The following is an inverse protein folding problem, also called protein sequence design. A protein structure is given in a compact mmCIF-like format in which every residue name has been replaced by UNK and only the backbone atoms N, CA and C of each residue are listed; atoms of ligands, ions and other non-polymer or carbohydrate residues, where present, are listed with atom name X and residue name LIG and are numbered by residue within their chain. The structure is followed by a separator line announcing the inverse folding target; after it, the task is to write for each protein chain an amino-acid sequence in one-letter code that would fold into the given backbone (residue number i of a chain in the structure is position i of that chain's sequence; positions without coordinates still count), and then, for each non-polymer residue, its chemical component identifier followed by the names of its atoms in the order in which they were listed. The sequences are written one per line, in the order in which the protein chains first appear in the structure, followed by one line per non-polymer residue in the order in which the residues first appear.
data_IF_378865135745
#
_entry.id   IF_378865135745
#
_cell.length_a   1.000
_cell.length_b   1.000
_cell.length_c   1.000
_cell.angle_alpha   90.00
_cell.angle_beta   90.00
_cell.angle_gamma   90.00
#
_symmetry.space_group_name_H-M   'P 1'
#
loop_
_entity.id
_entity.type
_entity.pdbx_description
1 polymer ?
#
# COMPACT_ATOMS: atom_id res chain seq x y z
N UNK A 1 36.65 -1.05 -29.25
CA UNK A 1 36.75 -0.07 -28.55
C UNK A 1 35.58 1.19 -29.06
N UNK A 2 34.31 0.67 -28.82
CA UNK A 2 33.19 1.87 -28.65
C UNK A 2 33.17 2.11 -27.01
N UNK A 3 32.32 3.22 -26.56
CA UNK A 3 32.92 3.38 -25.50
C UNK A 3 31.97 3.38 -24.30
N UNK A 4 32.21 3.33 -23.22
CA UNK A 4 31.13 2.86 -22.25
C UNK A 4 30.06 4.09 -21.75
N UNK A 5 30.10 5.16 -22.09
CA UNK A 5 29.44 6.83 -22.23
C UNK A 5 27.83 6.19 -22.53
N UNK A 6 27.22 5.16 -22.68
CA UNK A 6 25.69 5.28 -23.30
C UNK A 6 25.11 4.59 -22.39
N UNK A 7 25.64 3.82 -21.08
CA UNK A 7 24.51 3.48 -20.16
C UNK A 7 24.28 3.81 -19.24
N UNK A 8 25.32 5.13 -18.57
CA UNK A 8 25.18 5.97 -17.74
C UNK A 8 24.02 6.82 -18.01
N UNK A 9 23.35 7.00 -19.22
CA UNK A 9 22.75 8.39 -18.91
C UNK A 9 21.42 7.53 -18.89
N UNK A 10 20.72 5.97 -19.18
CA UNK A 10 19.69 5.87 -19.54
C UNK A 10 19.44 5.24 -18.18
N UNK A 11 20.49 5.00 -17.32
CA UNK A 11 20.02 4.59 -15.66
C UNK A 11 20.02 6.01 -14.61
N UNK A 12 19.94 7.18 -15.56
CA UNK A 12 19.92 8.34 -14.86
C UNK A 12 18.23 8.90 -15.04
N UNK A 13 17.59 8.35 -15.87
CA UNK A 13 16.28 8.95 -16.30
C UNK A 13 15.02 7.85 -15.50
N UNK A 14 15.49 6.44 -15.65
CA UNK A 14 14.70 5.21 -14.70
C UNK A 14 14.93 5.60 -13.18
N UNK A 15 15.68 6.40 -12.68
CA UNK A 15 16.14 6.82 -11.31
C UNK A 15 15.60 7.46 -11.01
N UNK A 16 15.45 8.85 -11.84
CA UNK A 16 14.79 9.94 -11.77
C UNK A 16 13.63 9.72 -11.69
N UNK A 17 12.52 8.89 -12.25
CA UNK A 17 11.47 8.48 -11.88
C UNK A 17 11.12 7.47 -10.98
N UNK A 18 11.77 6.99 -10.32
CA UNK A 18 11.79 6.28 -9.14
C UNK A 18 12.11 7.53 -7.69
N UNK A 19 13.24 8.02 -7.92
CA UNK A 19 13.54 9.06 -7.02
C UNK A 19 12.58 10.37 -7.05
N UNK A 20 11.68 10.58 -8.38
CA UNK A 20 10.60 11.77 -7.88
C UNK A 20 9.67 11.01 -7.37
N UNK A 21 9.24 9.88 -7.46
CA UNK A 21 8.05 9.33 -7.07
C UNK A 21 8.35 9.23 -5.28
N UNK A 22 10.10 8.78 -5.02
CA UNK A 22 9.92 8.85 -3.53
C UNK A 22 10.33 9.80 -2.98
N UNK A 23 10.59 10.86 -3.71
CA UNK A 23 10.91 12.24 -3.17
C UNK A 23 9.69 13.38 -3.13
N UNK A 24 8.62 12.25 -3.94
CA UNK A 24 7.50 13.09 -3.89
C UNK A 24 6.66 12.32 -2.42
N UNK A 25 6.60 11.11 -2.55
CA UNK A 25 6.39 10.17 -1.28
C UNK A 25 6.95 10.83 -0.22
N UNK A 26 8.04 10.66 -0.25
CA UNK A 26 9.17 11.77 1.04
C UNK A 26 8.67 13.06 1.30
N UNK A 27 8.53 14.15 0.49
CA UNK A 27 7.74 15.29 0.95
C UNK A 27 6.55 15.20 1.25
N UNK A 28 5.64 14.27 0.79
CA UNK A 28 4.34 13.74 1.24
C UNK A 28 4.47 13.29 2.93
N UNK A 29 5.14 12.51 3.00
CA UNK A 29 5.29 11.92 3.90
C UNK A 29 6.21 13.14 5.20
N UNK A 30 6.83 13.96 4.66
CA UNK A 30 7.30 15.19 5.73
C UNK A 30 6.56 16.34 5.68
N UNK A 31 5.46 16.69 4.99
CA UNK A 31 4.45 17.39 4.78
C UNK A 31 3.28 16.74 5.72
N UNK A 32 3.33 15.15 5.85
CA UNK A 32 2.13 14.70 6.49
C UNK A 32 2.35 14.19 7.94
N UNK A 33 3.98 14.04 8.47
CA UNK A 33 4.16 13.69 9.66
C UNK A 33 4.22 14.99 10.75
N UNK A 34 3.95 16.00 9.88
CA UNK A 34 3.57 16.86 10.77
C UNK A 34 2.14 17.77 11.12
N UNK A 35 1.43 16.89 12.17
CA UNK A 35 0.11 16.90 12.64
C UNK A 35 -0.64 18.52 11.89
N UNK A 36 -0.16 19.50 12.70
CA UNK A 36 -0.68 20.44 12.05
C UNK A 36 -0.36 20.98 10.40
N UNK A 37 -0.84 21.20 9.21
CA UNK A 37 -0.59 21.89 8.53
C UNK A 37 -1.11 23.67 8.66
N UNK A 38 -0.39 24.40 7.57
CA UNK A 38 -0.17 25.31 8.03
C UNK A 38 -1.41 26.06 8.24
N UNK A 39 -1.60 27.10 9.19
CA UNK A 39 -3.24 27.29 9.84
C UNK A 39 -3.85 28.56 8.64
N UNK A 40 -3.00 29.01 8.35
CA UNK A 40 -3.01 29.82 7.18
C UNK A 40 -3.14 29.37 5.74
N UNK A 41 -2.52 28.02 5.71
CA UNK A 41 -3.22 27.66 4.44
C UNK A 41 -4.06 26.47 4.29
N UNK A 42 -4.77 26.46 5.69
CA UNK A 42 -6.18 25.19 5.65
C UNK A 42 -6.76 25.68 4.79
N UNK A 43 -7.19 26.84 5.28
CA UNK A 43 -8.58 27.93 4.47
C UNK A 43 -7.78 28.77 3.51
N UNK A 44 -8.38 29.27 2.38
CA UNK A 44 -8.37 30.13 1.48
C UNK A 44 -8.53 31.34 2.41
N UNK A 45 -7.71 32.34 2.18
CA UNK A 45 -7.57 33.87 2.68
C UNK A 45 -9.75 34.21 3.48
N UNK A 46 -10.36 34.23 1.87
CA UNK A 46 -11.88 34.16 1.93
C UNK A 46 -12.46 33.65 3.38
N UNK A 47 -12.36 32.48 3.03
CA UNK A 47 -12.67 31.48 4.07
C UNK A 47 -12.73 31.94 5.93
N UNK A 48 -11.68 31.99 6.04
CA UNK A 48 -11.14 32.87 7.48
C UNK A 48 -11.49 33.90 7.80
N UNK A 49 -11.86 34.90 6.37
CA UNK A 49 -11.99 36.29 6.38
C UNK A 49 -14.37 35.79 6.69
N UNK A 50 -14.53 35.19 5.97
CA UNK A 50 -15.72 34.44 6.61
C UNK A 50 -16.18 34.34 7.62
N UNK A 51 -15.14 33.24 8.55
CA UNK A 51 -15.00 32.10 9.72
C UNK A 51 -15.08 33.73 10.85
N UNK A 52 -14.23 34.52 10.53
CA UNK A 52 -13.88 36.07 11.75
C UNK A 52 -15.57 36.78 11.46
N UNK A 53 -16.01 36.86 10.29
CA UNK A 53 -17.00 37.75 10.24
C UNK A 53 -18.08 37.07 10.36
N UNK A 54 -18.39 35.60 10.42
CA UNK A 54 -19.49 35.34 11.28
C UNK A 54 -19.48 35.28 12.82
N UNK A 55 -18.27 34.99 13.41
CA UNK A 55 -18.22 34.68 14.52
C UNK A 55 -18.43 35.91 15.23
N UNK A 56 -17.83 37.10 14.57
CA UNK A 56 -18.15 38.95 14.89
C UNK A 56 -19.72 39.19 15.03
N UNK A 57 -20.56 38.96 14.30
CA UNK A 57 -21.66 38.97 13.76
C UNK A 57 -22.58 37.97 14.92
N UNK A 58 -22.02 37.01 15.13
CA UNK A 58 -22.70 36.30 16.69
C UNK A 58 -22.39 36.39 17.91
N UNK A 59 -21.46 37.30 17.78
CA UNK A 59 -20.54 37.80 19.54
C UNK A 59 -21.51 39.30 19.63
N UNK A 60 -21.66 39.86 18.40
CA UNK A 60 -22.45 40.90 18.13
C UNK A 60 -23.98 40.88 18.62
N UNK A 61 -24.65 39.56 17.91
CA UNK A 61 -25.91 39.55 18.77
C UNK A 61 -26.17 38.75 19.76
N UNK A 62 -25.15 38.32 20.48
CA UNK A 62 -25.25 37.82 21.55
C UNK A 62 -25.48 39.01 22.63
N UNK A 63 -24.69 40.04 22.36
CA UNK A 63 -24.46 41.15 23.18
C UNK A 63 -25.19 42.22 22.85
N UNK A 64 -26.08 42.29 21.57
CA UNK A 64 -27.90 42.58 21.32
C UNK A 64 -28.42 43.68 22.27
N UNK A 65 -28.60 42.87 23.41
CA UNK A 65 -29.05 43.37 24.40
C UNK A 65 -28.66 44.78 25.11
N UNK A 66 -27.71 44.93 25.11
CA UNK A 66 -26.95 46.29 25.15
C UNK A 66 -27.21 47.51 24.17
N UNK A 67 -27.83 47.62 23.19
CA UNK A 67 -27.96 48.42 21.91
C UNK A 67 -29.06 48.65 21.86
N UNK A 68 -29.60 49.92 21.77
CA UNK A 68 -30.78 50.30 21.63
C UNK A 68 -31.05 50.93 20.10
N UNK A 69 -30.36 51.19 19.08
CA UNK A 69 -30.26 51.73 17.41
C UNK A 69 -29.38 50.90 16.73
N UNK A 70 -30.01 50.65 15.50
CA UNK A 70 -29.19 49.86 14.13
C UNK A 70 -27.63 50.30 14.26
N UNK A 71 -27.59 51.51 14.16
CA UNK A 71 -25.99 52.26 13.56
C UNK A 71 -25.13 52.02 14.84
N UNK A 72 -25.71 51.86 16.33
CA UNK A 72 -24.83 51.21 17.30
C UNK A 72 -24.15 49.77 17.21
N UNK A 73 -24.88 49.00 16.68
CA UNK A 73 -25.54 47.54 16.29
C UNK A 73 -23.70 47.44 15.26
N UNK A 74 -24.14 47.81 13.90
CA UNK A 74 -23.16 48.39 13.21
C UNK A 74 -21.14 48.24 13.66
N UNK A 75 -21.40 49.72 14.41
CA UNK A 75 -20.23 50.02 14.73
C UNK A 75 -19.70 49.04 15.60
N UNK A 76 -20.95 48.62 16.74
CA UNK A 76 -20.53 47.48 18.07
C UNK A 76 -19.80 46.35 17.01
N UNK A 77 -20.60 45.77 15.56
CA UNK A 77 -20.00 44.67 14.29
C UNK A 77 -18.56 44.62 14.11
N UNK A 78 -18.28 45.75 13.44
CA UNK A 78 -17.20 46.56 13.44
C UNK A 78 -15.83 46.31 14.03
N UNK A 79 -16.54 46.63 15.49
CA UNK A 79 -15.10 46.88 16.39
C UNK A 79 -15.02 45.22 17.00
N UNK A 80 -16.02 44.43 16.83
CA UNK A 80 -16.19 42.99 17.16
C UNK A 80 -14.74 42.11 16.04
N UNK A 81 -15.42 42.76 14.61
CA UNK A 81 -14.49 42.08 13.51
C UNK A 81 -12.81 42.47 13.50
N UNK A 82 -12.71 43.83 13.87
CA UNK A 82 -11.30 44.09 14.09
C UNK A 82 -10.74 43.59 15.36
N UNK A 83 -11.21 43.44 16.41
CA UNK A 83 -10.69 42.51 17.37
C UNK A 83 -10.41 41.51 17.16
N UNK A 84 -11.44 40.59 16.73
CA UNK A 84 -11.39 39.07 16.15
C UNK A 84 -10.17 38.72 15.18
N UNK A 85 -9.90 39.74 13.95
CA UNK A 85 -8.95 39.84 13.15
C UNK A 85 -7.34 39.78 13.95
N UNK A 86 -7.35 40.67 15.18
CA UNK A 86 -6.09 41.24 15.96
C UNK A 86 -5.92 39.82 16.47
N UNK A 87 -6.77 39.53 17.12
CA UNK A 87 -6.89 37.83 17.65
C UNK A 87 -6.48 36.89 17.25
N UNK A 88 -6.70 36.48 16.04
CA UNK A 88 -6.76 35.60 15.83
C UNK A 88 -5.56 35.18 14.30
N UNK A 89 -5.56 36.37 13.21
CA UNK A 89 -3.98 36.58 12.34
C UNK A 89 -2.85 36.59 13.17
N UNK A 90 -2.29 37.23 14.30
CA UNK A 90 -1.23 36.70 14.48
C UNK A 90 -0.95 35.75 15.79
N UNK A 91 -2.09 35.40 16.13
CA UNK A 91 -2.39 33.89 16.82
C UNK A 91 -1.65 32.75 15.99
N UNK A 92 -2.27 33.14 14.77
CA UNK A 92 -2.03 31.46 13.72
C UNK A 92 -0.61 31.80 12.69
N UNK A 93 -0.41 32.69 13.09
CA UNK A 93 1.09 33.14 12.27
C UNK A 93 2.21 33.01 13.43
N UNK A 94 2.27 32.95 15.08
CA UNK A 94 2.78 32.62 16.22
C UNK A 94 2.76 30.56 16.10
N UNK A 95 1.38 30.41 16.12
CA UNK A 95 1.39 28.71 15.76
C UNK A 95 2.53 28.38 14.59
N UNK A 96 1.98 28.74 13.15
CA UNK A 96 2.99 28.75 12.38
C UNK A 96 4.07 28.82 12.67
N UNK A 97 4.68 29.70 13.22
CA UNK A 97 5.96 29.82 13.99
C UNK A 97 6.51 28.85 14.70
N UNK A 98 6.04 28.50 15.65
CA UNK A 98 6.05 27.81 17.09
C UNK A 98 5.93 26.06 15.83
N UNK A 99 5.64 25.87 15.43
CA UNK A 99 5.57 24.29 14.68
C UNK A 99 6.74 23.42 14.53
N UNK A 100 7.83 23.90 14.35
CA UNK A 100 9.01 23.36 14.46
C UNK A 100 9.11 22.80 15.88
N UNK A 101 8.64 23.39 16.61
CA UNK A 101 8.69 22.88 18.48
C UNK A 101 8.04 21.67 18.94
N UNK A 102 6.70 22.03 18.36
CA UNK A 102 5.38 20.93 17.96
C UNK A 102 6.01 20.06 17.62
N UNK A 103 6.97 19.47 16.64
CA UNK A 103 7.12 18.57 16.02
C UNK A 103 7.42 17.19 16.80
N UNK A 104 7.85 17.29 18.04
CA UNK A 104 8.12 16.29 18.87
C UNK A 104 7.20 16.04 19.92
N UNK A 105 6.20 17.02 20.23
CA UNK A 105 5.37 16.59 21.39
C UNK A 105 3.90 15.37 20.93
N UNK A 106 3.40 15.34 22.02
CA UNK A 106 1.78 14.46 21.99
C UNK A 106 0.86 15.42 21.38
N UNK A 107 0.26 14.78 20.36
CA UNK A 107 -1.14 15.93 19.78
C UNK A 107 -1.58 16.53 21.06
N UNK A 108 -2.13 16.05 21.88
CA UNK A 108 -3.21 16.40 23.32
C UNK A 108 -2.32 17.65 23.82
N UNK A 109 -0.78 17.63 23.73
CA UNK A 109 0.03 18.86 24.15
C UNK A 109 -0.06 19.96 23.21
N UNK A 110 -0.08 19.63 22.35
CA UNK A 110 -0.25 20.53 20.75
C UNK A 110 -1.09 21.23 21.21
N UNK A 111 -2.30 20.59 21.36
CA UNK A 111 -4.07 20.86 21.23
C UNK A 111 -4.11 21.91 22.63
N UNK A 112 -3.27 21.65 23.62
CA UNK A 112 -3.27 22.43 24.87
C UNK A 112 -3.11 23.99 24.50
N UNK A 113 -1.51 23.59 23.96
CA UNK A 113 -0.73 25.18 23.22
C UNK A 113 -1.49 25.93 22.43
N UNK A 114 -1.88 25.45 21.61
CA UNK A 114 -3.50 26.23 20.85
C UNK A 114 -4.14 26.57 21.21
N UNK A 115 -5.05 25.95 22.56
CA UNK A 115 -6.11 26.78 23.03
C UNK A 115 -5.50 27.79 24.04
N UNK A 116 -4.27 27.79 24.76
CA UNK A 116 -3.79 28.70 25.31
C UNK A 116 -3.50 29.75 24.52
N UNK A 117 -2.73 29.66 23.24
CA UNK A 117 -2.81 30.65 22.77
C UNK A 117 -3.98 31.70 22.68
N UNK A 118 -4.84 30.92 22.16
CA UNK A 118 -5.77 31.71 21.38
C UNK A 118 -6.73 32.16 22.44
N UNK A 119 -6.79 31.10 23.42
CA UNK A 119 -7.43 32.31 24.79
C UNK A 119 -6.86 33.35 25.41
N UNK A 120 -5.72 33.26 25.20
CA UNK A 120 -5.00 34.20 25.81
C UNK A 120 -4.61 35.57 25.01
N UNK A 121 -4.65 35.40 23.64
CA UNK A 121 -4.79 36.63 22.67
C UNK A 121 -6.05 37.02 22.63
N UNK A 122 -7.15 36.17 23.12
CA UNK A 122 -8.80 36.87 22.98
C UNK A 122 -8.32 38.00 23.97
N UNK A 123 -8.10 37.08 25.58
CA UNK A 123 -8.38 37.91 26.67
C UNK A 123 -7.45 39.10 26.89
N UNK A 124 -6.20 39.51 26.31
CA UNK A 124 -5.05 40.56 25.83
C UNK A 124 -6.24 41.43 24.95
N UNK A 125 -6.32 40.86 23.26
CA UNK A 125 -7.56 42.10 22.96
C UNK A 125 -8.98 42.29 23.63
N UNK A 126 -9.36 41.78 24.03
CA UNK A 126 -10.76 42.25 24.79
C UNK A 126 -10.04 43.53 25.72
N UNK A 127 -9.41 42.94 26.93
CA UNK A 127 -8.61 44.11 27.95
C UNK A 127 -8.51 45.12 27.26
N UNK A 128 -7.42 45.21 26.37
CA UNK A 128 -7.30 46.18 25.24
C UNK A 128 -8.21 47.37 25.08
N UNK A 129 -9.04 46.29 24.21
CA UNK A 129 -10.20 46.98 23.49
C UNK A 129 -11.41 48.00 24.65
N UNK A 130 -11.66 47.04 25.74
CA UNK A 130 -11.97 47.57 27.11
C UNK A 130 -11.01 49.05 27.69
N UNK A 131 -9.63 48.91 27.85
CA UNK A 131 -8.58 50.20 28.20
C UNK A 131 -8.80 51.48 27.64
N UNK A 132 -8.88 51.10 25.93
CA UNK A 132 -9.11 51.72 25.10
C UNK A 132 -10.30 52.70 25.21
N UNK A 133 -11.20 51.94 25.54
CA UNK A 133 -13.06 52.62 25.90
C UNK A 133 -12.95 53.43 26.83
N UNK A 134 -12.53 52.78 28.16
CA UNK A 134 -12.63 53.51 29.02
C UNK A 134 -11.58 54.91 29.37
N UNK A 135 -10.56 54.74 28.48
CA UNK A 135 -9.71 56.30 28.46
C UNK A 135 -10.58 57.26 27.41
N UNK A 136 -11.31 56.86 26.26
CA UNK A 136 -11.76 57.28 25.53
C UNK A 136 -13.14 58.27 26.06
N UNK A 137 -13.74 57.68 27.67
CA UNK A 137 -14.39 58.09 28.24
C UNK A 137 -16.11 57.82 28.15
N UNK A 138 -15.86 56.25 27.21
CA UNK A 138 -17.14 55.70 26.24
C UNK A 138 -17.55 54.97 28.13
N UNK A 139 -16.87 54.09 28.77
CA UNK A 139 -17.21 53.73 29.84
C UNK A 139 -16.85 54.14 30.83
N UNK A 140 -17.30 53.70 32.12
CA UNK A 140 -16.92 54.32 33.75
C UNK A 140 -16.15 52.55 34.68
N UNK A 141 -15.04 53.10 34.47
CA UNK A 141 -14.09 52.23 35.85
C UNK A 141 -14.78 51.40 36.32
N UNK A 142 -15.27 49.94 36.04
CA UNK A 142 -15.72 49.13 37.27
C UNK A 142 -15.22 48.01 37.51
N UNK A 143 -14.47 47.60 38.42
CA UNK A 143 -13.33 46.36 38.28
C UNK A 143 -14.06 44.82 38.00
N UNK A 144 -15.57 44.99 38.42
CA UNK A 144 -16.42 43.83 38.21
C UNK A 144 -17.15 43.82 36.99
N UNK A 145 -17.22 44.23 36.33
CA UNK A 145 -17.78 44.06 34.78
C UNK A 145 -16.72 44.16 33.79
N UNK A 146 -15.29 44.68 34.02
CA UNK A 146 -14.29 44.70 33.76
C UNK A 146 -13.86 43.34 33.52
N UNK A 147 -13.63 42.18 34.53
CA UNK A 147 -13.59 41.29 34.70
C UNK A 147 -14.49 40.18 34.15
N UNK A 148 -15.40 40.12 34.47
CA UNK A 148 -16.87 39.84 33.82
C UNK A 148 -17.02 39.79 32.38
N UNK A 149 -16.60 40.85 32.17
CA UNK A 149 -16.58 40.36 30.41
C UNK A 149 -15.45 39.95 29.59
N UNK A 150 -14.06 40.29 30.28
CA UNK A 150 -13.43 39.21 29.65
C UNK A 150 -12.96 38.22 29.66
N UNK A 151 -13.93 37.41 30.91
CA UNK A 151 -14.04 35.90 31.25
C UNK A 151 -15.04 35.93 30.25
N UNK A 152 -16.29 36.07 30.37
CA UNK A 152 -17.11 35.35 29.41
C UNK A 152 -16.92 35.89 28.15
N UNK A 153 -16.38 36.18 27.25
CA UNK A 153 -15.25 36.53 26.03
C UNK A 153 -14.42 35.32 26.20
N UNK A 154 -13.33 34.94 27.40
CA UNK A 154 -12.53 34.59 27.11
C UNK A 154 -13.53 32.78 27.16
N UNK A 155 -14.73 32.58 27.82
CA UNK A 155 -15.32 30.95 27.94
C UNK A 155 -15.65 31.15 26.98
N UNK A 156 -16.19 31.73 25.56
CA UNK A 156 -16.99 31.67 24.58
C UNK A 156 -15.99 31.44 23.67
N UNK A 157 -14.67 31.65 23.33
CA UNK A 157 -13.90 31.84 22.70
C UNK A 157 -13.17 30.38 22.76
N UNK A 158 -12.95 30.28 23.84
CA UNK A 158 -12.58 28.94 24.30
C UNK A 158 -13.19 27.86 23.96
N UNK A 159 -14.44 27.72 24.04
CA UNK A 159 -15.55 26.45 23.68
C UNK A 159 -15.34 26.29 22.25
N UNK A 160 -15.53 27.48 21.34
CA UNK A 160 -15.40 27.42 20.23
C UNK A 160 -13.85 27.16 19.68
N UNK A 161 -12.78 27.26 20.10
CA UNK A 161 -11.29 26.90 19.94
C UNK A 161 -11.63 25.21 20.10
N UNK A 162 -11.81 25.01 21.58
CA UNK A 162 -12.32 23.57 21.77
C UNK A 162 -12.89 22.75 20.28
N UNK A 163 -14.06 23.39 19.80
CA UNK A 163 -14.73 22.42 18.97
C UNK A 163 -13.93 22.17 17.56
N UNK A 164 -13.40 23.37 17.21
CA UNK A 164 -12.50 23.53 16.04
C UNK A 164 -11.18 22.85 16.00
N UNK A 165 -10.42 22.57 17.11
CA UNK A 165 -9.84 21.53 17.75
C UNK A 165 -10.12 19.72 17.55
N UNK A 166 -11.75 19.67 18.30
CA UNK A 166 -11.61 18.57 18.15
C UNK A 166 -11.91 18.27 16.72
N UNK A 167 -12.64 18.98 16.07
CA UNK A 167 -13.00 18.90 14.14
C UNK A 167 -11.58 17.92 13.32
N UNK A 168 -10.83 18.67 14.01
CA UNK A 168 -9.72 18.74 13.13
C UNK A 168 -8.85 17.86 13.67
N UNK A 169 -8.94 17.11 15.18
CA UNK A 169 -8.23 15.76 15.95
C UNK A 169 -9.07 14.90 14.78
N UNK A 170 -10.63 14.77 14.74
CA UNK A 170 -11.33 13.76 14.21
C UNK A 170 -10.82 13.48 12.70
N UNK A 171 -10.78 14.64 11.95
CA UNK A 171 -10.35 15.18 10.32
C UNK A 171 -8.98 14.08 10.40
N UNK A 172 -7.63 14.78 10.92
CA UNK A 172 -6.23 14.30 11.35
C UNK A 172 -6.70 12.55 11.68
N UNK A 173 -7.33 11.79 12.16
CA UNK A 173 -7.31 10.70 12.71
C UNK A 173 -7.87 9.77 11.26
N UNK A 174 -9.06 9.98 10.59
CA UNK A 174 -9.56 9.86 9.45
C UNK A 174 -8.55 9.60 8.16
N UNK A 175 -7.88 11.06 8.21
CA UNK A 175 -6.35 10.48 7.22
C UNK A 175 -5.36 9.91 7.44
N UNK A 176 -5.37 10.00 8.67
CA UNK A 176 -3.92 8.85 9.17
C UNK A 176 -5.08 7.41 9.03
N UNK A 177 -5.99 6.96 9.26
CA UNK A 177 -6.18 5.68 9.09
C UNK A 177 -6.00 5.26 7.70
N UNK A 178 -6.68 6.39 6.91
CA UNK A 178 -6.85 5.80 4.93
C UNK A 178 -4.95 6.18 4.85
N UNK A 179 -3.94 6.76 4.86
CA UNK A 179 -2.41 6.55 5.20
C UNK A 179 -2.34 5.02 5.01
N UNK A 180 -2.82 4.66 6.69
CA UNK A 180 -2.14 3.03 7.07
C UNK A 180 -3.14 1.95 6.29
N UNK A 181 -4.03 2.18 6.50
CA UNK A 181 -4.65 0.80 5.11
C UNK A 181 -4.00 1.16 3.34
N UNK A 182 -3.70 2.33 3.03
CA UNK A 182 -2.91 2.33 1.85
C UNK A 182 -1.64 1.86 2.07
N UNK A 183 -0.96 2.09 2.75
CA UNK A 183 0.81 1.77 3.34
C UNK A 183 0.28 -0.11 3.76
N UNK A 184 -0.91 -0.16 4.09
CA UNK A 184 -0.55 -1.96 4.05
C UNK A 184 -0.99 -2.47 2.88
N UNK A 185 -1.56 -1.88 2.47
CA UNK A 185 -2.44 -2.70 0.66
C UNK A 185 -0.96 -2.65 -0.03
N UNK A 186 -0.42 -1.29 -0.32
CA UNK A 186 1.42 -1.24 -1.02
C UNK A 186 2.36 -2.26 -0.47
N UNK A 187 1.86 -2.20 0.80
CA UNK A 187 3.63 -3.01 1.06
C UNK A 187 3.09 -4.87 1.20
N UNK A 188 1.47 -5.09 0.98
CA UNK A 188 1.04 -6.59 0.48
C UNK A 188 0.93 -6.68 -0.92
N UNK A 189 0.58 -5.79 -1.98
CA UNK A 189 0.81 -5.36 -3.23
C UNK A 189 2.40 -6.06 -3.40
N UNK A 190 3.71 -5.31 -2.78
CA UNK A 190 4.88 -5.12 -3.36
C UNK A 190 4.96 -6.88 -2.03
N UNK A 191 4.95 -6.76 -1.44
CA UNK A 191 5.00 -8.31 -0.84
C UNK A 191 4.73 -9.70 -1.53
N UNK A 192 3.55 -9.86 -2.31
CA UNK A 192 3.09 -10.31 -3.58
C UNK A 192 3.44 -10.44 -4.73
N UNK A 193 3.99 -9.17 -4.92
CA UNK A 193 5.15 -9.25 -6.19
C UNK A 193 6.44 -9.63 -6.01
N UNK A 194 7.23 -9.37 -4.69
CA UNK A 194 8.71 -10.01 -4.12
C UNK A 194 7.99 -12.11 -4.10
N UNK A 195 7.33 -12.00 -3.73
CA UNK A 195 6.95 -13.42 -3.38
C UNK A 195 6.58 -14.36 -4.63
N UNK A 196 6.25 -13.68 -5.52
CA UNK A 196 5.88 -14.27 -7.07
C UNK A 196 7.29 -14.21 -7.82
N UNK A 197 8.74 -14.47 -6.68
CA UNK A 197 10.23 -14.88 -7.38
C UNK A 197 9.81 -15.87 -6.33
N UNK A 198 10.28 -16.68 -6.94
CA UNK A 198 10.76 -18.36 -5.17
C UNK A 198 12.32 -17.63 -5.83
N UNK A 199 12.63 -16.85 -3.99
CA UNK A 199 13.93 -16.54 -4.27
C UNK A 199 15.08 -17.09 -4.37
N UNK A 200 14.82 -18.66 -3.68
CA UNK A 200 15.77 -19.61 -4.11
C UNK A 200 15.88 -20.56 -5.66
N UNK A 201 14.98 -20.41 -6.18
CA UNK A 201 14.86 -20.58 -7.79
C UNK A 201 16.03 -19.49 -8.30
N UNK A 202 15.53 -18.30 -7.92
CA UNK A 202 16.28 -17.09 -8.63
C UNK A 202 17.76 -17.02 -8.14
N UNK A 203 18.22 -17.58 -7.08
CA UNK A 203 19.40 -17.33 -6.63
C UNK A 203 20.18 -18.51 -7.40
N UNK A 204 19.63 -19.59 -7.19
CA UNK A 204 20.03 -20.76 -7.62
C UNK A 204 20.18 -21.14 -9.25
N UNK A 205 19.72 -20.04 -9.88
CA UNK A 205 19.41 -20.34 -11.47
C UNK A 205 20.58 -19.45 -11.90
N UNK A 206 21.18 -18.08 -10.62
CA UNK A 206 22.04 -16.94 -11.02
C UNK A 206 23.82 -17.93 -11.04
N UNK A 207 23.39 -18.62 -10.21
CA UNK A 207 24.83 -19.15 -9.59
C UNK A 207 25.32 -20.37 -10.64
N UNK A 208 24.10 -21.02 -10.69
CA UNK A 208 24.63 -22.12 -12.60
C UNK A 208 24.88 -21.20 -13.79
N UNK A 209 23.99 -19.76 -13.74
CA UNK A 209 24.73 -19.07 -15.09
C UNK A 209 26.19 -18.53 -14.47
N UNK A 210 26.28 -18.20 -13.35
CA UNK A 210 27.90 -17.93 -13.34
C UNK A 210 28.68 -18.72 -13.69
N UNK A 211 28.31 -19.98 -13.28
CA UNK A 211 29.41 -21.05 -13.04
C UNK A 211 29.64 -21.52 -15.02
N UNK A 212 28.35 -21.49 -15.65
CA UNK A 212 28.37 -22.00 -16.79
C UNK A 212 28.78 -20.99 -18.17
N UNK A 213 28.90 -19.57 -17.63
CA UNK A 213 29.37 -18.30 -18.09
C UNK A 213 31.18 -18.74 -18.35
N UNK A 214 32.05 -19.26 -17.72
CA UNK A 214 33.23 -19.34 -18.13
C UNK A 214 33.51 -20.96 -18.63
N UNK A 215 32.64 -21.90 -18.03
CA UNK A 215 33.06 -23.30 -18.79
C UNK A 215 32.44 -23.62 -19.69
N UNK A 216 30.99 -23.34 -20.21
CA UNK A 216 30.62 -23.83 -21.16
C UNK A 216 29.02 -22.59 -21.28
N UNK A 217 29.82 -21.79 -22.37
CA UNK A 217 29.27 -20.02 -22.49
C UNK A 217 27.67 -20.30 -23.33
N UNK A 218 28.11 -21.71 -24.65
CA UNK A 218 26.76 -21.88 -24.79
C UNK A 218 25.77 -22.12 -24.33
N UNK A 219 25.54 -23.45 -23.65
CA UNK A 219 24.92 -23.63 -22.47
C UNK A 219 24.04 -22.52 -21.55
N UNK A 220 24.98 -21.50 -20.82
CA UNK A 220 24.88 -20.12 -20.23
C UNK A 220 23.99 -18.92 -21.04
N UNK A 221 23.99 -19.33 -22.75
CA UNK A 221 23.07 -18.33 -23.25
C UNK A 221 21.73 -19.42 -23.54
N UNK A 222 21.73 -20.69 -23.41
CA UNK A 222 20.67 -21.29 -23.82
C UNK A 222 19.93 -21.02 -22.12
N UNK A 223 20.64 -21.33 -21.10
CA UNK A 223 20.01 -20.87 -19.54
C UNK A 223 19.59 -19.89 -19.35
N UNK A 224 20.10 -18.84 -19.99
CA UNK A 224 19.59 -17.46 -19.84
C UNK A 224 18.48 -16.81 -20.91
N UNK A 225 18.42 -17.61 -21.89
CA UNK A 225 16.90 -17.50 -22.65
C UNK A 225 15.78 -18.60 -21.93
N UNK A 226 15.61 -19.28 -21.64
CA UNK A 226 14.55 -19.80 -20.35
C UNK A 226 14.43 -18.98 -19.42
N UNK A 227 15.64 -18.31 -18.27
CA UNK A 227 15.29 -17.50 -17.60
C UNK A 227 14.25 -16.19 -18.00
N UNK A 228 15.05 -15.95 -19.21
CA UNK A 228 14.37 -14.43 -19.23
C UNK A 228 12.84 -14.61 -19.96
N UNK A 229 12.12 -15.88 -20.47
CA UNK A 229 10.93 -16.12 -20.38
C UNK A 229 10.17 -15.88 -19.37
N UNK A 230 10.35 -17.02 -18.33
CA UNK A 230 9.39 -17.37 -17.44
C UNK A 230 9.69 -15.74 -16.51
N UNK A 231 10.59 -14.74 -16.58
CA UNK A 231 10.89 -13.65 -16.13
C UNK A 231 9.52 -12.80 -16.93
N UNK A 232 9.68 -12.82 -17.80
CA UNK A 232 8.85 -11.54 -18.99
C UNK A 232 6.79 -12.37 -18.17
N UNK A 233 6.98 -13.51 -17.98
CA UNK A 233 5.65 -14.25 -18.18
C UNK A 233 5.25 -13.73 -16.62
N UNK A 234 5.83 -13.53 -15.48
CA UNK A 234 5.89 -13.59 -14.27
C UNK A 234 5.59 -12.42 -14.18
N UNK A 235 6.02 -11.20 -14.83
CA UNK A 235 5.61 -10.03 -14.66
C UNK A 235 4.67 -8.97 -16.08
N UNK A 236 4.13 -10.24 -16.83
CA UNK A 236 2.93 -9.85 -17.63
C UNK A 236 1.82 -10.15 -17.08
N UNK A 237 1.66 -9.93 -15.77
CA UNK A 237 0.39 -9.74 -15.23
C UNK A 237 -0.85 -10.24 -15.55
N UNK A 238 -1.23 -10.91 -16.87
CA UNK A 238 -1.93 -12.09 -17.28
C UNK A 238 -2.56 -12.92 -16.30
N UNK A 239 -4.14 -12.72 -16.15
CA UNK A 239 -4.59 -13.64 -14.95
C UNK A 239 -5.29 -14.69 -15.88
N UNK A 240 -5.35 -14.93 -16.97
CA UNK A 240 -5.28 -15.86 -17.86
C UNK A 240 -4.43 -15.98 -19.12
N UNK A 241 -3.76 -17.45 -19.46
CA UNK A 241 -3.39 -17.69 -20.27
C UNK A 241 -3.92 -18.87 -21.68
N UNK A 242 -3.60 -19.27 -22.75
CA UNK A 242 -3.45 -20.30 -23.45
C UNK A 242 -3.29 -21.82 -22.19
N UNK A 243 -3.54 -22.72 -22.74
CA UNK A 243 -2.78 -23.39 -22.16
C UNK A 243 -1.61 -24.29 -22.47
N UNK A 244 -1.53 -23.78 -23.88
CA UNK A 244 -0.13 -24.27 -24.91
C UNK A 244 0.77 -23.05 -24.13
N UNK A 245 0.99 -21.76 -23.85
CA UNK A 245 1.55 -20.55 -23.06
C UNK A 245 2.06 -21.43 -21.70
N UNK A 246 0.89 -21.98 -21.39
CA UNK A 246 1.59 -22.18 -19.51
C UNK A 246 2.52 -23.71 -20.01
N UNK A 247 2.01 -24.48 -21.02
CA UNK A 247 3.08 -25.80 -21.45
C UNK A 247 4.40 -24.88 -21.65
N UNK A 248 4.73 -24.10 -22.41
CA UNK A 248 5.99 -23.55 -22.64
C UNK A 248 6.87 -23.18 -21.60
N UNK A 249 5.54 -22.47 -20.56
CA UNK A 249 6.30 -22.25 -19.29
C UNK A 249 7.02 -22.92 -18.39
N UNK A 250 6.43 -24.15 -18.21
CA UNK A 250 6.64 -25.22 -17.64
C UNK A 250 7.98 -26.03 -18.22
N UNK A 251 8.12 -25.87 -19.88
CA UNK A 251 8.83 -26.39 -20.07
C UNK A 251 10.67 -25.59 -19.93
N UNK A 252 9.99 -24.26 -20.30
CA UNK A 252 11.47 -23.17 -19.90
C UNK A 252 12.01 -23.59 -18.17
N UNK A 253 10.95 -23.94 -17.47
CA UNK A 253 10.91 -23.99 -16.01
C UNK A 253 11.90 -25.25 -15.98
N UNK A 254 11.30 -26.71 -16.51
CA UNK A 254 11.98 -27.99 -16.44
C UNK A 254 13.30 -27.73 -16.93
N UNK A 255 13.59 -26.97 -18.67
CA UNK A 255 15.06 -27.20 -18.52
C UNK A 255 15.88 -26.36 -17.68
N UNK A 256 15.38 -25.34 -17.02
CA UNK A 256 16.22 -24.56 -16.08
C UNK A 256 16.67 -25.59 -15.30
N UNK A 257 15.79 -26.44 -14.40
CA UNK A 257 16.56 -27.45 -13.49
C UNK A 257 16.75 -28.49 -13.49
N UNK A 258 16.82 -29.27 -15.61
CA UNK A 258 17.59 -29.89 -16.08
C UNK A 258 19.03 -29.81 -16.12
N UNK A 259 19.00 -28.43 -16.43
CA UNK A 259 20.50 -28.06 -16.69
C UNK A 259 20.98 -27.81 -15.31
N UNK A 260 20.57 -27.78 -14.05
CA UNK A 260 20.73 -27.20 -12.70
C UNK A 260 21.12 -28.79 -12.30
N UNK A 261 20.03 -30.20 -12.44
CA UNK A 261 20.97 -31.08 -12.32
C UNK A 261 21.52 -31.89 -12.81
N UNK A 262 22.32 -31.35 -13.44
CA UNK A 262 23.30 -31.81 -14.57
C UNK A 262 22.51 -33.19 -15.28
N UNK A 263 21.52 -32.95 -16.06
CA UNK A 263 20.91 -33.42 -16.61
C UNK A 263 19.65 -34.86 -16.33
N UNK A 264 20.23 -35.15 -15.08
CA UNK A 264 19.25 -36.10 -14.21
C UNK A 264 17.78 -35.77 -14.35
N UNK A 265 17.34 -34.82 -15.05
CA UNK A 265 15.60 -34.69 -14.95
C UNK A 265 15.40 -35.54 -16.58
N UNK A 266 14.42 -36.50 -16.44
CA UNK A 266 13.42 -37.05 -17.53
C UNK A 266 11.86 -36.18 -17.19
N UNK A 267 11.33 -35.69 -18.43
CA UNK A 267 10.19 -35.25 -18.64
C UNK A 267 9.47 -36.33 -19.73
N UNK A 268 8.46 -36.60 -19.53
CA UNK A 268 7.32 -37.08 -20.23
C UNK A 268 6.23 -36.77 -20.66
N UNK A 269 5.67 -35.91 -21.30
CA UNK A 269 4.48 -35.32 -21.77
C UNK A 269 3.67 -36.29 -22.67
N UNK A 270 2.69 -36.18 -21.74
CA UNK A 270 1.36 -37.08 -22.54
C UNK A 270 -0.27 -35.95 -22.79
N UNK A 271 0.23 -35.45 -24.02
CA UNK A 271 -0.48 -34.05 -24.44
C UNK A 271 -1.76 -34.56 -25.42
N UNK A 272 -3.18 -33.99 -24.84
CA UNK A 272 -4.11 -34.18 -25.82
C UNK A 272 -3.79 -33.74 -27.42
N UNK A 273 -4.87 -33.61 -28.13
CA UNK A 273 -4.47 -33.49 -29.45
C UNK A 273 -4.50 -32.18 -29.84
N UNK A 274 -3.58 -31.05 -30.88
CA UNK A 274 -3.21 -29.78 -30.73
C UNK A 274 -4.64 -29.15 -30.64
N UNK A 275 -5.52 -29.38 -31.76
CA UNK A 275 -6.96 -29.02 -31.84
C UNK A 275 -7.78 -29.17 -30.36
N UNK A 276 -7.72 -29.72 -29.35
CA UNK A 276 -8.26 -29.91 -28.07
C UNK A 276 -7.29 -28.72 -27.40
N UNK A 277 -6.30 -28.20 -27.47
CA UNK A 277 -5.54 -28.10 -26.58
C UNK A 277 -5.56 -26.71 -26.67
N UNK A 278 -5.92 -26.10 -27.95
CA UNK A 278 -6.28 -24.93 -28.52
C UNK A 278 -7.08 -23.74 -27.71
N UNK A 279 -7.92 -24.82 -27.11
CA UNK A 279 -9.56 -24.30 -27.04
C UNK A 279 -9.31 -23.68 -25.50
N UNK A 280 -8.49 -24.55 -24.78
CA UNK A 280 -8.01 -24.61 -23.35
C UNK A 280 -6.94 -23.34 -23.04
N UNK A 281 -7.66 -22.64 -21.56
CA UNK A 281 -6.98 -21.82 -21.00
C UNK A 281 -6.73 -22.06 -19.70
N UNK A 282 -5.92 -21.32 -18.84
CA UNK A 282 -5.47 -21.40 -17.71
C UNK A 282 -5.13 -20.15 -16.97
N UNK A 283 -5.58 -20.40 -15.29
CA UNK A 283 -4.74 -19.22 -14.27
C UNK A 283 -3.13 -19.26 -15.17
N UNK A 284 -2.33 -17.80 -15.19
CA UNK A 284 -0.85 -18.28 -15.21
C UNK A 284 0.23 -18.71 -14.47
N UNK A 285 0.87 -19.42 -14.59
CA UNK A 285 1.81 -19.99 -13.68
C UNK A 285 1.21 -21.23 -12.56
N UNK A 286 -0.14 -21.49 -12.95
CA UNK A 286 -0.65 -22.70 -12.12
C UNK A 286 -0.11 -24.30 -12.06
N UNK A 287 0.24 -24.28 -13.38
CA UNK A 287 0.36 -25.55 -13.72
C UNK A 287 2.61 -25.77 -13.11
N UNK A 288 2.94 -24.59 -13.81
CA UNK A 288 4.64 -24.34 -13.41
C UNK A 288 4.54 -24.09 -11.99
N UNK A 289 3.91 -23.72 -10.73
CA UNK A 289 3.95 -23.60 -9.65
C UNK A 289 3.36 -24.74 -8.82
N UNK A 290 2.22 -25.89 -9.48
CA UNK A 290 2.35 -27.12 -9.27
C UNK A 290 3.79 -28.24 -8.90
N UNK A 291 4.55 -28.08 -10.28
CA UNK A 291 5.43 -28.70 -10.97
C UNK A 291 6.54 -28.02 -10.20
N UNK A 292 6.83 -26.75 -9.32
CA UNK A 292 8.04 -26.43 -9.16
C UNK A 292 8.08 -27.32 -7.72
N UNK A 293 6.92 -27.28 -7.34
CA UNK A 293 6.58 -27.38 -5.91
C UNK A 293 6.91 -28.87 -5.39
N UNK A 294 6.31 -29.22 -6.26
CA UNK A 294 6.53 -31.09 -6.43
C UNK A 294 8.20 -31.83 -6.81
N UNK A 295 8.57 -30.73 -7.41
CA UNK A 295 10.31 -30.71 -8.02
C UNK A 295 11.23 -30.48 -7.19
N UNK A 296 10.70 -29.28 -5.68
CA UNK A 296 11.67 -29.19 -5.07
C UNK A 296 11.54 -29.87 -3.92
N UNK A 297 10.18 -30.18 -3.86
CA UNK A 297 10.31 -31.20 -2.73
C UNK A 297 10.91 -32.76 -2.73
N UNK A 298 11.39 -33.34 -3.93
CA UNK A 298 11.85 -34.71 -4.23
C UNK A 298 13.24 -34.43 -4.71
N UNK A 299 13.71 -32.87 -5.15
CA UNK A 299 15.23 -32.55 -5.42
C UNK A 299 16.01 -32.66 -3.76
N UNK A 300 15.24 -32.16 -2.54
CA UNK A 300 16.02 -32.40 -1.39
C UNK A 300 16.17 -33.49 -0.87
N UNK A 301 15.56 -35.12 -1.42
CA UNK A 301 15.33 -36.15 -1.21
C UNK A 301 16.36 -37.13 -1.89
N UNK A 302 16.71 -36.26 -3.02
CA UNK A 302 18.15 -37.40 -3.48
C UNK A 302 18.45 -36.97 -4.72
N UNK A 303 19.52 -37.10 -4.96
CA UNK A 303 20.59 -36.88 -6.21
C UNK A 303 21.24 -37.80 -7.31
N UNK A 304 19.46 -38.69 -7.54
CA UNK A 304 19.37 -39.84 -8.45
C UNK A 304 18.64 -39.31 -9.70
N UNK A 305 18.27 -39.87 -11.20
CA UNK A 305 18.06 -39.34 -11.74
C UNK A 305 16.32 -39.18 -11.40
N UNK A 306 15.62 -38.05 -11.80
CA UNK A 306 14.19 -37.78 -11.41
C UNK A 306 13.56 -37.91 -12.88
N UNK A 307 12.34 -38.85 -12.60
CA UNK A 307 11.46 -39.05 -13.89
C UNK A 307 10.38 -37.97 -13.35
N UNK A 308 9.76 -37.27 -14.15
CA UNK A 308 8.06 -36.92 -14.60
C UNK A 308 7.42 -36.91 -15.70
N UNK A 309 6.24 -37.65 -14.79
CA UNK A 309 5.14 -37.76 -16.03
C UNK A 309 3.74 -36.79 -16.37
N UNK A 310 3.72 -36.19 -17.13
CA UNK A 310 2.75 -35.36 -16.92
C UNK A 310 1.81 -35.71 -18.36
N UNK A 311 0.28 -35.68 -17.45
CA UNK A 311 -0.49 -36.15 -18.53
C UNK A 311 -1.81 -35.35 -18.52
N UNK A 312 -2.21 -35.02 -19.74
CA UNK A 312 -3.58 -34.05 -19.72
C UNK A 312 -4.58 -34.55 -20.81
N UNK A 313 -5.67 -34.66 -19.97
CA UNK A 313 -7.29 -35.05 -20.74
C UNK A 313 -8.06 -34.22 -20.66
N UNK A 314 -8.75 -34.24 -21.42
CA UNK A 314 -10.04 -33.63 -21.77
C UNK A 314 -10.98 -34.02 -21.90
N UNK A 315 -11.90 -34.28 -20.91
CA UNK A 315 -13.69 -35.34 -20.85
C UNK A 315 -14.48 -34.57 -20.40
N UNK A 316 -15.19 -34.46 -20.90
CA UNK A 316 -16.37 -34.05 -20.35
C UNK A 316 -16.39 -32.16 -19.94
N UNK A 317 -15.91 -31.72 -20.33
CA UNK A 317 -15.72 -29.80 -20.83
C UNK A 317 -15.05 -29.48 -19.29
N UNK A 318 -14.16 -30.73 -19.03
CA UNK A 318 -13.21 -30.63 -17.76
C UNK A 318 -11.99 -31.07 -18.28
N UNK A 319 -10.82 -29.97 -17.48
CA UNK A 319 -9.41 -30.37 -18.06
C UNK A 319 -8.79 -30.95 -16.76
N UNK A 320 -8.36 -32.54 -17.09
CA UNK A 320 -7.70 -32.81 -16.06
C UNK A 320 -6.30 -33.40 -16.18
N UNK A 321 -5.22 -32.41 -15.16
CA UNK A 321 -3.48 -32.82 -15.15
C UNK A 321 -3.09 -33.58 -14.47
N UNK A 322 -3.21 -34.60 -14.28
CA UNK A 322 -2.23 -35.75 -13.63
C UNK A 322 -0.78 -35.64 -13.91
N UNK A 323 0.32 -35.07 -12.59
CA UNK A 323 1.62 -35.00 -12.73
C UNK A 323 1.90 -36.12 -11.74
N UNK A 324 2.79 -36.94 -11.95
CA UNK A 324 3.66 -37.87 -11.33
C UNK A 324 4.88 -38.19 -11.14
N UNK A 325 5.21 -38.14 -10.01
CA UNK A 325 6.82 -37.91 -10.10
C UNK A 325 7.19 -39.18 -9.32
N UNK A 326 8.52 -39.82 -9.34
CA UNK A 326 9.05 -40.96 -9.18
C UNK A 326 9.71 -40.31 -7.92
N UNK A 327 9.26 -41.08 -6.43
CA UNK A 327 10.11 -41.49 -5.50
C UNK A 327 11.44 -41.96 -5.42
N UNK A 328 12.36 -41.57 -4.88
CA UNK A 328 13.78 -41.96 -4.57
C UNK A 328 13.50 -43.76 -3.74
N UNK A 329 14.33 -44.74 -3.99
CA UNK A 329 14.00 -46.12 -3.64
C UNK A 329 14.45 -46.56 -1.72
N UNK A 330 15.09 -45.02 -1.16
CA UNK A 330 15.27 -45.35 0.38
C UNK A 330 14.97 -44.24 0.94
N UNK A 331 13.46 -44.05 0.53
CA UNK A 331 12.64 -43.01 0.91
C UNK A 331 11.45 -43.61 2.22
N UNK A 332 11.74 -44.85 3.10
CA UNK A 332 10.75 -45.37 3.74
C UNK A 332 10.70 -44.99 5.32
N UNK A 333 10.95 -43.74 5.32
CA UNK A 333 11.67 -42.70 6.47
C UNK A 333 10.96 -41.59 6.37
N UNK A 334 10.53 -40.61 5.64
CA UNK A 334 10.13 -39.69 5.12
C UNK A 334 8.90 -38.82 4.79
N UNK A 335 7.51 -40.51 4.54
CA UNK A 335 6.84 -40.20 4.48
C UNK A 335 5.45 -39.13 5.33
N UNK A 336 6.35 -38.88 6.25
CA UNK A 336 5.50 -37.79 7.78
C UNK A 336 5.30 -36.17 6.89
N UNK A 337 6.62 -35.95 6.48
CA UNK A 337 6.60 -34.84 6.10
C UNK A 337 6.98 -34.17 4.92
N UNK A 338 6.76 -35.26 3.80
CA UNK A 338 6.24 -35.22 2.48
C UNK A 338 4.45 -34.61 2.96
N UNK A 339 3.49 -35.07 3.28
CA UNK A 339 2.32 -35.09 3.46
C UNK A 339 2.02 -33.10 4.04
N UNK A 340 3.25 -32.72 4.59
CA UNK A 340 3.22 -31.81 5.63
C UNK A 340 3.11 -30.00 4.25
N UNK A 341 4.00 -31.22 3.69
CA UNK A 341 4.99 -30.10 2.34
C UNK A 341 4.16 -29.84 0.99
N UNK A 342 3.38 -30.77 0.83
CA UNK A 342 2.22 -31.12 -0.33
C UNK A 342 1.01 -30.39 -0.34
N UNK A 343 0.92 -29.54 0.13
CA UNK A 343 -0.18 -28.32 0.30
C UNK A 343 -0.07 -27.68 -1.06
N UNK A 344 -1.26 -27.73 -1.72
CA UNK A 344 -1.77 -27.04 -2.91
C UNK A 344 -2.79 -25.84 -2.60
N UNK A 345 -3.24 -25.56 -1.01
CA UNK A 345 -4.25 -25.01 -0.92
C UNK A 345 -4.05 -23.55 -1.87
N UNK A 346 -2.93 -22.57 -1.54
CA UNK A 346 -3.04 -21.40 -2.05
C UNK A 346 -3.04 -21.33 -3.42
N UNK A 347 -2.51 -22.38 -4.29
CA UNK A 347 -2.66 -22.46 -5.93
C UNK A 347 -4.11 -22.90 -6.63
N UNK A 348 -4.80 -23.93 -5.48
CA UNK A 348 -6.33 -24.54 -5.80
C UNK A 348 -6.83 -23.24 -4.98
N UNK A 349 -7.06 -22.25 -4.06
CA UNK A 349 -7.32 -21.05 -4.15
C UNK A 349 -7.54 -19.77 -5.14
N UNK A 350 -6.02 -20.22 -6.00
CA UNK A 350 -6.28 -19.01 -7.12
C UNK A 350 -7.17 -19.72 -8.37
N UNK A 351 -7.35 -21.46 -8.42
CA UNK A 351 -7.74 -22.07 -9.70
C UNK A 351 -9.26 -21.91 -9.47
N UNK A 352 -9.63 -21.75 -7.88
CA UNK A 352 -10.68 -21.82 -7.65
C UNK A 352 -11.81 -20.56 -7.77
N UNK A 353 -10.57 -19.30 -7.97
CA UNK A 353 -11.36 -18.33 -7.94
C UNK A 353 -11.22 -17.60 -9.25
N UNK A 354 -11.24 -18.49 -10.44
CA UNK A 354 -11.00 -18.24 -11.23
C UNK A 354 -11.97 -19.54 -12.55
N UNK A 355 -12.22 -20.61 -11.90
CA UNK A 355 -13.10 -21.69 -12.36
C UNK A 355 -13.82 -21.78 -11.50
N UNK A 356 -14.31 -21.01 -10.25
CA UNK A 356 -15.27 -21.78 -9.51
C UNK A 356 -14.70 -22.82 -8.81
N UNK A 357 -15.84 -23.16 -7.68
CA UNK A 357 -15.75 -24.28 -6.42
C UNK A 357 -15.24 -25.26 -7.13
N UNK A 358 -15.71 -26.62 -8.14
CA UNK A 358 -15.23 -27.44 -8.62
C UNK A 358 -14.07 -27.39 -9.22
N UNK A 359 -13.31 -26.29 -9.33
CA UNK A 359 -11.32 -26.56 -9.57
C UNK A 359 -10.91 -26.69 -8.34
N UNK A 360 -10.15 -27.94 -8.52
CA UNK A 360 -9.02 -28.51 -7.44
C UNK A 360 -8.20 -28.97 -7.49
N UNK A 361 -6.99 -28.72 -6.71
CA UNK A 361 -5.44 -29.47 -6.99
C UNK A 361 -5.23 -30.34 -5.71
N UNK A 362 -5.21 -31.49 -5.91
CA UNK A 362 -5.12 -32.44 -4.72
C UNK A 362 -4.14 -33.58 -4.90
N UNK A 363 -3.33 -33.63 -4.08
CA UNK A 363 -1.90 -34.21 -3.85
C UNK A 363 -1.91 -35.64 -2.85
N UNK A 364 -1.52 -36.74 -3.48
CA UNK A 364 -1.43 -38.05 -3.03
C UNK A 364 -0.16 -38.53 -2.99
N UNK A 365 -0.12 -39.41 -2.07
CA UNK A 365 1.42 -40.04 -2.07
C UNK A 365 1.18 -41.67 -2.28
N UNK A 366 1.30 -42.48 -3.17
CA UNK A 366 1.41 -43.35 -3.54
C UNK A 366 2.55 -44.25 -3.21
N UNK A 367 2.89 -45.05 -2.50
CA UNK A 367 4.01 -45.91 -2.41
C UNK A 367 5.46 -45.35 -2.94
N UNK A 368 5.80 -45.18 -4.17
CA UNK A 368 7.13 -45.02 -4.64
C UNK A 368 6.77 -43.73 -5.67
N UNK A 369 5.97 -43.14 -5.32
CA UNK A 369 5.61 -41.80 -6.91
C UNK A 369 4.47 -41.21 -5.61
N UNK A 370 4.68 -39.71 -6.31
CA UNK A 370 4.01 -38.24 -5.72
C UNK A 370 3.27 -38.11 -7.18
N UNK A 371 1.75 -38.23 -6.67
CA UNK A 371 0.25 -38.22 -7.91
C UNK A 371 -0.04 -37.00 -7.27
N UNK A 372 -0.13 -35.87 -8.24
CA UNK A 372 -0.80 -34.75 -8.58
C UNK A 372 -1.97 -34.50 -9.19
N UNK A 373 -3.00 -34.10 -8.90
CA UNK A 373 -4.29 -34.15 -10.05
C UNK A 373 -4.71 -32.72 -9.75
N UNK A 374 -4.88 -31.87 -11.30
CA UNK A 374 -5.45 -30.67 -11.19
C UNK A 374 -6.57 -30.50 -12.36
N UNK A 375 -7.60 -30.32 -11.33
CA UNK A 375 -8.79 -30.43 -12.07
C UNK A 375 -10.04 -29.03 -12.33
N UNK A 376 -10.07 -28.58 -13.35
CA UNK A 376 -11.02 -27.57 -13.81
C UNK A 376 -12.08 -27.60 -14.68
N UNK A 377 -13.07 -26.39 -14.45
CA UNK A 377 -14.60 -26.83 -16.06
C UNK A 377 -13.66 -25.93 -17.03
N UNK A 378 -13.97 -25.79 -18.33
CA UNK A 378 -13.74 -25.67 -19.32
C UNK A 378 -14.67 -24.18 -19.44
N UNK A 379 -15.87 -24.38 -19.11
CA UNK A 379 -16.91 -23.33 -18.92
C UNK A 379 -16.93 -22.31 -17.73
N UNK A 380 -17.30 -21.14 -18.13
CA UNK A 380 -17.73 -19.70 -17.53
C UNK A 380 -18.46 -20.25 -16.31
N UNK A 381 -18.43 -20.56 -15.02
CA UNK A 381 -19.09 -20.00 -14.39
C UNK A 381 -18.93 -18.86 -13.56
N UNK A 382 -19.37 -17.91 -14.82
CA UNK A 382 -20.13 -16.42 -14.76
C UNK A 382 -21.45 -16.38 -15.35
N UNK A 383 -22.14 -17.05 -14.96
CA UNK A 383 -23.83 -16.15 -14.56
C UNK A 383 -24.32 -15.74 -13.20
#
# INVERSE_FOLDING_TARGET
MKSWRSYQFKTSQENKNSSIANDEVALLAERLEFFMPKLMEMMKPWQWLLAIFFWSLFVAIVDRHSVVNETQFIIKFMARFIQTSLALIPSFYLIDYLRPVFKGLRVTTVSMYVLLILTTATAVTVALALLIMINAGWFNYNLADFISIIVFNTVIAAGFTIAALLFFLRRYRELNALKHSFEQKLRAQNDVLKARLAPHFFFNTINTLMSLIESEPQRAAVLLQHVSALFRASFNGAREISFEEEIALCEHYLAIESIRLADKLVVNWQLPKEDVMYDMVITALTLQSVIEKMLVNVIRMTTETIYIDIKVTWLQHRVDITISVQLPKKTLLINHDLRQHMDFMIQAQRLRAYFGQSADIQSSIMNKQILTNISYPLQDVSL
#
